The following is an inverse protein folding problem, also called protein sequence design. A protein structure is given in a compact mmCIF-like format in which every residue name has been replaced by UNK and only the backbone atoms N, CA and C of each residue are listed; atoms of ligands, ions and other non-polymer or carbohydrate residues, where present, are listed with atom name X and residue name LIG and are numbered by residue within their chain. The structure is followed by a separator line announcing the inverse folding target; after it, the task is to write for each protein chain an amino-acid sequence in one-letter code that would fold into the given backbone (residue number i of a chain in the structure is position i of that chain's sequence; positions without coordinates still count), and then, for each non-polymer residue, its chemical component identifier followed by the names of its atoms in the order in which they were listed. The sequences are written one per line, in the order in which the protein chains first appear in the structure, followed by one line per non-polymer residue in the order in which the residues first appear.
data_IF_172397900039
#
_entry.id   IF_172397900039
#
_cell.length_a   1.000
_cell.length_b   1.000
_cell.length_c   1.000
_cell.angle_alpha   90.00
_cell.angle_beta   90.00
_cell.angle_gamma   90.00
#
_symmetry.space_group_name_H-M   'P 1'
#
loop_
_entity.id
_entity.type
_entity.pdbx_description
1 polymer ?
#
# COMPACT_ATOMS: atom_id res chain seq x y z
N UNK A 1 9.68 -10.40 2.68
CA UNK A 1 8.30 -10.15 2.56
C UNK A 1 7.73 -10.35 0.57
N UNK A 2 5.91 -10.79 0.93
CA UNK A 2 6.45 -11.28 -1.14
C UNK A 2 6.60 -10.17 -2.14
N UNK A 3 6.59 -10.38 -3.24
CA UNK A 3 6.85 -9.11 -4.27
C UNK A 3 6.14 -7.70 -4.18
N UNK A 4 5.22 -8.24 -4.68
CA UNK A 4 4.08 -7.69 -5.32
C UNK A 4 3.35 -6.46 -4.15
N UNK A 5 3.77 -6.73 -2.55
CA UNK A 5 3.90 -6.26 -1.70
C UNK A 5 4.74 -5.59 -1.31
N UNK A 6 6.12 -5.95 -1.20
CA UNK A 6 7.57 -5.06 -1.50
C UNK A 6 7.34 -3.92 -2.31
N UNK A 7 6.97 -4.18 -3.83
CA UNK A 7 6.85 -3.12 -4.82
C UNK A 7 5.93 -1.76 -4.13
N UNK A 8 4.40 -2.62 -3.91
CA UNK A 8 3.54 -0.82 -3.39
C UNK A 8 3.46 -0.56 -2.48
N UNK A 9 4.77 -1.33 -1.02
CA UNK A 9 5.38 -0.29 -0.05
C UNK A 9 6.58 0.57 -0.97
N UNK A 10 6.95 0.60 -2.05
CA UNK A 10 8.01 1.39 -2.11
C UNK A 10 7.81 2.08 -3.05
N UNK A 11 6.45 2.03 -3.83
CA UNK A 11 5.73 3.02 -4.83
C UNK A 11 5.36 3.88 -4.02
N UNK A 12 4.42 3.72 -2.61
CA UNK A 12 3.95 4.42 -1.66
C UNK A 12 5.27 5.55 -1.32
N UNK A 13 6.58 5.02 -0.95
CA UNK A 13 7.85 5.69 0.05
C UNK A 13 8.44 6.87 -1.68
N UNK A 14 8.28 6.55 -3.10
CA UNK A 14 8.94 7.10 -3.54
C UNK A 14 7.50 8.10 -3.91
N UNK A 15 6.38 7.80 -4.05
CA UNK A 15 5.60 9.21 -4.29
C UNK A 15 5.33 10.66 -2.79
N UNK A 16 5.59 9.60 -1.48
CA UNK A 16 6.11 10.84 -0.47
C UNK A 16 7.34 11.69 -0.62
N UNK A 17 8.80 11.12 -0.80
CA UNK A 17 9.39 11.20 -0.80
C UNK A 17 9.61 12.63 -2.27
N UNK A 18 8.57 12.50 -3.53
CA UNK A 18 8.41 13.13 -4.51
C UNK A 18 9.21 12.76 -5.77
N UNK A 19 9.85 11.77 -5.48
CA UNK A 19 10.39 10.80 -6.65
C UNK A 19 9.44 9.87 -7.79
N UNK A 20 8.28 9.75 -7.65
CA UNK A 20 7.19 9.75 -8.48
C UNK A 20 6.04 10.76 -8.57
N UNK A 21 5.99 10.78 -9.39
CA UNK A 21 4.58 11.92 -10.08
C UNK A 21 3.15 11.11 -9.44
N UNK A 22 2.12 11.43 -8.94
CA UNK A 22 0.30 11.33 -8.61
C UNK A 22 0.25 10.02 -9.68
N UNK A 23 0.05 10.60 -11.11
CA UNK A 23 -0.09 9.21 -12.28
C UNK A 23 0.06 8.39 -12.66
N UNK A 24 1.92 8.58 -12.61
CA UNK A 24 2.41 7.72 -12.67
C UNK A 24 2.67 6.34 -11.59
N UNK A 25 2.63 6.95 -10.12
CA UNK A 25 2.01 6.12 -8.75
C UNK A 25 0.69 5.68 -9.01
N UNK A 26 -0.13 5.81 -9.58
CA UNK A 26 -1.52 5.76 -9.73
C UNK A 26 -1.08 4.38 -10.48
N UNK A 27 -1.01 4.46 -11.91
CA UNK A 27 -0.85 3.24 -12.95
C UNK A 27 0.21 2.28 -12.09
N UNK A 28 1.09 2.58 -11.76
CA UNK A 28 2.27 1.79 -11.31
C UNK A 28 1.30 0.40 -10.17
N UNK A 29 1.33 1.21 -8.96
CA UNK A 29 0.83 1.27 -7.72
C UNK A 29 -0.43 -0.13 -7.88
N UNK A 30 -1.33 0.36 -9.04
CA UNK A 30 -2.55 -0.15 -9.46
C UNK A 30 -1.98 -1.95 -9.92
N UNK A 31 -1.03 -1.38 -10.75
CA UNK A 31 -0.46 -2.76 -11.71
C UNK A 31 0.18 -3.90 -10.75
N UNK A 32 0.82 -3.25 -10.00
CA UNK A 32 1.55 -3.97 -8.51
C UNK A 32 0.99 -4.89 -7.75
N UNK A 33 -0.38 -3.94 -7.21
CA UNK A 33 -1.43 -4.80 -6.40
C UNK A 33 -2.50 -5.84 -7.38
N UNK A 34 -2.69 -5.63 -8.38
CA UNK A 34 -3.07 -6.75 -9.42
C UNK A 34 -2.46 -7.99 -9.23
N UNK A 35 -1.05 -7.66 -9.64
CA UNK A 35 0.08 -8.46 -9.74
C UNK A 35 0.32 -9.31 -8.32
N UNK A 36 -0.18 -8.87 -7.39
CA UNK A 36 -0.37 -9.46 -5.81
C UNK A 36 -1.03 -10.74 -5.76
N UNK A 37 -2.13 -10.12 -6.21
CA UNK A 37 -3.99 -10.69 -5.85
C UNK A 37 -3.85 -11.61 -7.31
N UNK A 38 -3.06 -11.93 -8.20
CA UNK A 38 -3.00 -13.13 -9.33
C UNK A 38 -1.86 -13.86 -8.83
N UNK A 39 -1.26 -13.50 -7.83
CA UNK A 39 -0.06 -14.75 -7.30
C UNK A 39 -0.68 -15.05 -6.54
N UNK A 40 -2.00 -14.94 -5.77
CA UNK A 40 -2.37 -14.96 -4.65
C UNK A 40 -1.64 -15.06 -3.07
N UNK A 41 -0.60 -13.46 -3.22
CA UNK A 41 0.13 -13.37 -2.38
C UNK A 41 -0.51 -12.55 -0.49
N UNK A 42 -0.42 -13.54 0.30
CA UNK A 42 -0.81 -13.30 1.34
C UNK A 42 0.03 -12.22 2.30
N UNK A 43 -1.31 -10.88 2.59
CA UNK A 43 -1.39 -9.84 3.01
C UNK A 43 -1.97 -9.92 4.36
N UNK A 44 -0.99 -9.66 5.54
CA UNK A 44 -1.61 -9.50 6.54
C UNK A 44 -2.70 -8.45 6.79
N UNK A 45 -3.73 -8.73 7.62
CA UNK A 45 -4.81 -7.90 7.63
C UNK A 45 -4.66 -6.52 8.32
N UNK A 46 -3.62 -6.11 9.17
CA UNK A 46 -3.64 -4.68 9.47
C UNK A 46 -2.85 -4.07 7.99
N UNK A 47 -1.89 -4.54 7.46
CA UNK A 47 -1.35 -4.11 6.23
C UNK A 47 -2.46 -4.34 5.31
N UNK A 48 -3.19 -4.84 4.68
CA UNK A 48 -3.93 -5.44 3.65
C UNK A 48 -4.75 -4.10 3.75
N UNK A 49 -5.64 -3.59 5.01
CA UNK A 49 -6.21 -2.51 5.23
C UNK A 49 -5.77 -1.14 5.02
N UNK A 50 -4.48 -0.91 5.52
CA UNK A 50 -3.40 0.37 4.52
C UNK A 50 -3.51 0.27 3.22
N UNK A 51 -3.22 -0.67 2.88
CA UNK A 51 -3.01 -0.88 0.98
C UNK A 51 -4.61 -0.49 0.64
N UNK A 52 -5.88 -1.29 1.37
CA UNK A 52 -6.94 -0.59 0.90
C UNK A 52 -7.57 0.48 1.07
N UNK A 53 -6.67 1.60 1.78
CA UNK A 53 -6.97 2.69 1.86
C UNK A 53 -6.08 3.53 0.88
N UNK A 54 -5.34 3.33 0.36
CA UNK A 54 -4.86 3.56 -0.72
C UNK A 54 -5.20 3.74 -1.82
N UNK A 55 -5.75 1.93 -1.98
CA UNK A 55 -6.43 1.25 -3.29
C UNK A 55 -8.04 2.68 -3.71
N UNK A 56 -8.58 2.73 -2.57
CA UNK A 56 -9.44 3.84 -2.63
C UNK A 56 -9.12 5.05 -2.93
N UNK A 57 -7.95 5.89 -2.48
CA UNK A 57 -7.72 6.76 -2.91
C UNK A 57 -6.59 6.85 -4.04
N UNK A 58 -5.91 5.98 -4.90
CA UNK A 58 -6.04 5.75 -6.24
C UNK A 58 -7.13 6.02 -7.11
N UNK A 59 -8.52 4.93 -6.75
CA UNK A 59 -9.54 4.69 -7.38
C UNK A 59 -10.62 6.27 -7.64
N UNK A 60 -10.36 7.18 -6.45
CA UNK A 60 -11.03 8.46 -6.30
C UNK A 60 -10.02 9.40 -6.95
N UNK A 61 -8.79 9.25 -7.77
CA UNK A 61 -8.24 10.40 -8.44
C UNK A 61 -8.49 10.31 -9.88
N UNK A 62 -8.58 11.30 -10.59
CA UNK A 62 -8.12 11.97 -11.67
C UNK A 62 -7.53 13.00 -12.03
N UNK A 63 -6.99 12.55 -12.62
CA UNK A 63 -5.48 13.68 -13.38
C UNK A 63 -5.82 14.62 -14.13
N UNK A 64 -6.94 14.50 -15.06
CA UNK A 64 -7.15 15.81 -15.50
C UNK A 64 -8.80 16.76 -15.00
N UNK A 65 -8.07 17.74 -15.02
CA UNK A 65 -9.06 18.59 -14.10
C UNK A 65 -10.21 18.40 -14.52
N UNK A 66 -10.60 18.95 -15.75
CA UNK A 66 -11.40 19.02 -16.69
C UNK A 66 -12.49 17.76 -16.34
N UNK A 67 -11.94 16.96 -16.29
CA UNK A 67 -12.94 15.36 -15.87
C UNK A 67 -13.34 14.95 -14.78
N UNK A 68 -12.65 16.17 -13.70
CA UNK A 68 -13.00 15.38 -12.00
C UNK A 68 -14.25 16.10 -11.73
N UNK A 69 -15.01 15.36 -10.94
CA UNK A 69 -16.07 15.49 -10.41
C UNK A 69 -16.01 15.75 -8.86
N UNK A 70 -16.77 16.70 -8.25
CA UNK A 70 -16.87 17.24 -7.01
C UNK A 70 -16.76 15.85 -5.56
N UNK A 71 -15.51 15.96 -4.97
CA UNK A 71 -15.17 14.75 -4.65
C UNK A 71 -14.55 14.02 -4.87
N UNK A 72 -13.55 14.00 -6.19
CA UNK A 72 -12.50 13.09 -6.25
C UNK A 72 -11.22 14.31 -6.15
N UNK A 73 -10.36 12.85 -6.45
CA UNK A 73 -8.85 13.52 -5.72
C UNK A 73 -8.29 14.17 -7.14
N UNK A 74 -7.57 15.79 -6.96
CA UNK A 74 -6.62 15.76 -7.65
C UNK A 74 -4.69 15.40 -7.19
N UNK A 75 -3.92 15.64 -8.08
CA UNK A 75 -2.48 14.85 -7.53
C UNK A 75 -2.30 15.28 -6.49
N UNK A 76 -1.90 16.49 -5.85
CA UNK A 76 -1.77 17.08 -4.25
C UNK A 76 -2.71 16.77 -3.28
N UNK A 77 -3.51 16.21 -4.21
CA UNK A 77 -4.74 15.70 -2.28
C UNK A 77 -4.56 13.95 -2.70
N UNK A 78 -4.47 13.62 -3.36
CA UNK A 78 -3.55 11.81 -3.66
C UNK A 78 -2.39 11.71 -2.89
N UNK A 79 -1.48 12.70 -3.44
CA UNK A 79 0.10 12.73 -2.32
C UNK A 79 -0.68 12.94 -1.26
N UNK A 80 -1.43 13.50 -0.72
CA UNK A 80 -1.69 14.03 0.87
C UNK A 80 -2.35 13.10 1.41
N UNK A 81 -3.51 11.96 1.00
CA UNK A 81 -3.79 10.89 1.43
C UNK A 81 -3.05 9.58 1.21
N UNK A 82 -2.23 9.35 0.03
CA UNK A 82 -1.15 8.32 0.31
C UNK A 82 -0.43 8.77 1.49
N UNK A 83 0.29 10.17 1.76
CA UNK A 83 1.15 10.40 2.99
C UNK A 83 0.07 10.02 4.21
N UNK A 84 -0.86 10.35 4.55
CA UNK A 84 -1.16 10.11 6.02
C UNK A 84 -0.97 8.40 6.47
N UNK A 85 -1.34 7.88 5.24
CA UNK A 85 -1.06 6.26 5.33
C UNK A 85 0.22 5.16 5.49
N UNK A 86 0.98 6.65 4.87
CA UNK A 86 2.63 5.94 4.55
C UNK A 86 3.17 5.51 5.84
N UNK A 87 2.92 6.51 6.76
CA UNK A 87 3.17 6.77 8.30
C UNK A 87 3.32 5.73 9.18
N UNK A 88 1.77 5.43 8.71
CA UNK A 88 1.23 3.54 9.09
C UNK A 88 2.42 2.79 8.77
N UNK A 89 2.40 2.83 7.20
CA UNK A 89 2.47 1.73 6.16
C UNK A 89 4.19 1.21 6.79
N UNK A 90 4.59 2.44 6.93
CA UNK A 90 6.36 2.60 7.42
C UNK A 90 6.72 1.62 9.34
N UNK A 91 5.49 2.36 9.95
CA UNK A 91 5.17 1.67 11.34
C UNK A 91 5.40 -0.33 11.21
N UNK A 92 4.42 -0.20 10.30
CA UNK A 92 4.02 -2.01 10.40
C UNK A 92 5.38 -2.71 9.96
N UNK A 93 6.12 -1.94 8.66
CA UNK A 93 6.98 -2.92 7.86
C UNK A 93 8.12 -2.74 8.99
N UNK A 94 8.23 -1.77 9.70
CA UNK A 94 9.70 -1.69 10.86
C UNK A 94 8.91 -2.77 11.64
N UNK A 95 8.12 -2.97 12.62
CA UNK A 95 8.35 -3.92 13.77
C UNK A 95 7.80 -5.18 12.59
N UNK A 96 7.59 -6.02 11.19
CA UNK A 96 7.83 -6.94 11.44
C UNK A 96 8.66 -7.58 10.42
N UNK A 97 10.31 -7.04 10.90
CA UNK A 97 10.84 -7.97 10.41
C UNK A 97 12.60 -7.50 11.26
N UNK A 98 13.03 -8.52 12.35
CA UNK A 98 12.90 -9.97 12.03
C UNK A 98 12.70 -10.44 13.27
N UNK A 99 12.26 -11.77 13.35
CA UNK A 99 11.93 -12.54 14.38
C UNK A 99 10.25 -13.57 15.09
N UNK A 100 9.92 -13.54 14.23
CA UNK A 100 8.52 -13.73 14.86
C UNK A 100 8.06 -15.39 14.31
N UNK A 101 9.25 -16.44 14.14
CA UNK A 101 9.19 -17.64 13.85
C UNK A 101 9.91 -17.80 15.77
N UNK A 102 8.84 -17.79 16.65
CA UNK A 102 8.95 -18.57 17.80
C UNK A 102 7.78 -18.75 18.30
N UNK A 103 8.04 -20.81 18.48
CA UNK A 103 7.30 -21.66 19.60
C UNK A 103 5.94 -21.73 18.70
N UNK A 104 6.19 -23.07 18.75
CA UNK A 104 6.50 -24.06 19.11
C UNK A 104 5.96 -23.89 20.22
N UNK A 105 4.86 -24.65 20.58
CA UNK A 105 4.04 -24.95 21.17
C UNK A 105 3.07 -26.24 20.92
N UNK A 106 3.70 -27.60 20.45
CA UNK A 106 3.37 -28.86 21.09
C UNK A 106 3.52 -28.72 22.43
N UNK A 107 2.01 -28.70 22.91
CA UNK A 107 1.99 -29.09 24.36
C UNK A 107 1.25 -30.58 24.30
N UNK A 108 2.29 -31.79 24.43
CA UNK A 108 1.59 -33.32 24.80
C UNK A 108 1.06 -33.22 26.28
N UNK A 109 -0.07 -34.24 26.58
CA UNK A 109 -0.90 -34.49 27.71
C UNK A 109 -1.81 -33.63 27.97
N UNK A 110 -2.96 -34.50 28.71
CA UNK A 110 -3.19 -35.91 28.86
C UNK A 110 -3.98 -37.21 28.49
#
# INVERSE_FOLDING_TARGET
MAPGLAEQVELIRRLVAGDLGPEEFAGRWLAARRRALEAGERVPLPLERLLDEVFFAVEDYVPQPELRDPGELSGPQLVERVRAVAGRVEEYVRHVSPGGDRGGAEAPSA
#
